data_IF_007020526829
#
_entry.id   IF_007020526829
#
_cell.length_a   1.000
_cell.length_b   1.000
_cell.length_c   1.000
_cell.angle_alpha   90.00
_cell.angle_beta   90.00
_cell.angle_gamma   90.00
#
_symmetry.space_group_name_H-M   'P 1'
#
loop_
_entity.id
_entity.type
_entity.pdbx_description
1 polymer ?
#
# COMPACT_ATOMS: atom_id res chain seq x y z
N UNK A 1 -25.12 -17.65 14.18
CA UNK A 1 -26.25 -18.35 13.23
C UNK A 1 -25.01 -18.54 12.42
N UNK A 2 -24.83 -20.16 12.06
CA UNK A 2 -23.96 -20.55 11.18
C UNK A 2 -24.36 -20.78 9.80
N UNK A 3 -23.97 -20.28 8.61
CA UNK A 3 -24.73 -20.72 6.66
C UNK A 3 -24.53 -21.64 6.44
N UNK A 4 -25.30 -22.55 5.74
CA UNK A 4 -24.95 -23.19 4.99
C UNK A 4 -23.76 -22.86 3.99
N UNK A 5 -23.05 -23.77 3.64
CA UNK A 5 -22.06 -24.23 2.48
C UNK A 5 -22.55 -23.34 1.58
N UNK A 6 -23.45 -24.39 0.76
CA UNK A 6 -24.15 -23.50 -0.48
C UNK A 6 -24.60 -22.42 -0.75
N UNK A 7 -25.00 -21.69 0.60
CA UNK A 7 -24.96 -20.16 0.36
C UNK A 7 -24.15 -19.38 0.62
N UNK A 8 -22.84 -19.64 1.21
CA UNK A 8 -22.10 -18.87 1.44
C UNK A 8 -21.11 -18.99 -0.23
N UNK A 9 -21.23 -20.30 -0.64
CA UNK A 9 -20.34 -20.37 -2.21
C UNK A 9 -20.88 -19.15 -3.00
N UNK A 10 -22.32 -18.88 -3.41
CA UNK A 10 -23.39 -18.51 -3.68
C UNK A 10 -23.11 -17.14 -3.71
N UNK A 11 -23.27 -16.46 -2.11
CA UNK A 11 -22.01 -15.14 -1.72
C UNK A 11 -20.86 -15.07 -2.24
N UNK A 12 -19.71 -15.63 -2.54
CA UNK A 12 -18.62 -15.33 -3.03
C UNK A 12 -18.84 -15.39 -4.51
N UNK A 13 -19.61 -16.34 -5.08
CA UNK A 13 -19.81 -16.40 -6.41
C UNK A 13 -20.43 -14.48 -6.89
N UNK A 14 -21.47 -14.55 -6.26
CA UNK A 14 -22.16 -13.06 -6.59
C UNK A 14 -21.11 -11.56 -6.11
N UNK A 15 -20.38 -12.06 -5.00
CA UNK A 15 -19.57 -10.89 -4.60
C UNK A 15 -18.23 -10.41 -5.84
N UNK A 16 -18.11 -11.67 -6.47
CA UNK A 16 -16.68 -12.11 -6.95
C UNK A 16 -16.91 -11.64 -8.04
N UNK A 17 -18.31 -11.70 -9.03
CA UNK A 17 -19.19 -11.17 -10.12
C UNK A 17 -19.24 -9.86 -10.03
N UNK A 18 -19.31 -9.52 -9.07
CA UNK A 18 -20.57 -7.86 -8.97
C UNK A 18 -19.36 -6.75 -8.42
N UNK A 19 -18.17 -7.17 -7.71
CA UNK A 19 -17.62 -6.15 -6.87
C UNK A 19 -15.86 -6.87 -6.98
N UNK A 20 -15.91 -8.00 -8.01
CA UNK A 20 -14.22 -8.35 -8.16
C UNK A 20 -13.27 -9.12 -6.77
N UNK A 21 -14.20 -8.96 -5.69
CA UNK A 21 -13.60 -9.07 -4.43
C UNK A 21 -13.62 -10.39 -4.46
N UNK A 22 -12.21 -11.02 -3.70
CA UNK A 22 -11.74 -12.70 -3.46
C UNK A 22 -12.63 -13.07 -1.65
N UNK A 23 -13.22 -13.30 -1.44
CA UNK A 23 -13.71 -14.10 -0.03
C UNK A 23 -12.99 -15.55 -0.10
N UNK A 24 -11.74 -16.30 0.37
CA UNK A 24 -11.51 -17.18 0.85
C UNK A 24 -12.10 -17.53 1.81
N UNK A 25 -11.99 -19.04 2.18
CA UNK A 25 -12.71 -19.85 3.10
C UNK A 25 -12.07 -19.25 4.53
N UNK A 26 -10.57 -19.60 4.73
CA UNK A 26 -10.44 -18.47 5.57
C UNK A 26 -11.25 -17.10 6.49
N UNK A 27 -11.63 -16.42 5.22
CA UNK A 27 -12.70 -15.34 5.47
C UNK A 27 -13.70 -15.56 5.63
N UNK A 28 -14.76 -16.52 5.74
CA UNK A 28 -16.11 -16.56 5.79
C UNK A 28 -16.84 -15.82 7.02
N UNK A 29 -16.17 -15.97 8.51
CA UNK A 29 -16.80 -14.92 9.33
C UNK A 29 -16.80 -13.82 9.03
N UNK A 30 -15.87 -13.19 8.19
CA UNK A 30 -15.63 -11.80 7.78
C UNK A 30 -17.13 -11.21 6.85
N UNK A 31 -17.41 -12.28 5.90
CA UNK A 31 -18.58 -12.73 5.24
C UNK A 31 -19.74 -12.69 5.45
N UNK A 32 -19.37 -13.63 6.53
CA UNK A 32 -20.90 -13.86 7.38
C UNK A 32 -21.27 -12.69 7.66
N UNK A 33 -20.32 -11.73 9.01
CA UNK A 33 -20.85 -10.74 9.18
C UNK A 33 -21.13 -9.69 8.34
N UNK A 34 -20.63 -9.40 7.08
CA UNK A 34 -20.89 -8.22 6.43
C UNK A 34 -22.36 -8.86 5.54
N UNK A 35 -22.29 -10.04 5.09
CA UNK A 35 -24.37 -10.23 4.99
C UNK A 35 -25.14 -10.21 6.06
N UNK A 36 -25.15 -10.44 7.00
CA UNK A 36 -26.15 -10.18 8.30
C UNK A 36 -26.12 -8.51 8.20
N UNK A 37 -25.14 -7.62 8.51
CA UNK A 37 -24.80 -6.17 9.03
C UNK A 37 -25.98 -5.69 7.56
N UNK A 38 -25.63 -6.03 6.44
CA UNK A 38 -26.22 -6.26 4.88
C UNK A 38 -27.78 -6.27 4.68
N UNK A 39 -28.21 -7.30 5.21
CA UNK A 39 -29.67 -7.95 5.33
C UNK A 39 -30.25 -7.07 6.88
N UNK A 40 -29.75 -6.36 7.62
CA UNK A 40 -30.53 -5.87 9.24
C UNK A 40 -31.84 -5.11 8.83
N UNK A 41 -31.37 -4.31 7.58
CA UNK A 41 -32.55 -3.31 7.05
C UNK A 41 -33.65 -4.00 5.91
N UNK A 42 -33.21 -5.45 5.40
CA UNK A 42 -33.78 -5.78 4.39
C UNK A 42 -35.13 -6.57 4.65
N UNK A 43 -36.11 -6.42 3.83
CA UNK A 43 -37.55 -7.16 3.70
C UNK A 43 -37.35 -8.80 4.10
N UNK A 44 -35.96 -8.97 3.85
CA UNK A 44 -35.85 -10.60 3.69
C UNK A 44 -36.12 -11.20 5.11
N UNK A 45 -36.58 -12.45 4.92
CA UNK A 45 -36.70 -13.96 5.89
C UNK A 45 -35.88 -14.65 6.34
N UNK A 46 -34.53 -14.83 4.89
CA UNK A 46 -33.93 -15.62 5.28
C UNK A 46 -32.67 -14.76 4.09
N UNK A 47 -31.38 -15.33 4.72
CA UNK A 47 -30.59 -15.10 4.13
C UNK A 47 -30.66 -15.45 2.47
N UNK A 48 -30.94 -16.32 2.28
CA UNK A 48 -30.51 -16.76 1.02
C UNK A 48 -31.68 -16.08 0.10
N UNK A 49 -33.11 -15.65 0.70
CA UNK A 49 -33.69 -14.76 -0.16
C UNK A 49 -33.34 -13.43 -0.74
N UNK A 50 -31.95 -13.03 0.84
CA UNK A 50 -31.39 -11.53 0.76
C UNK A 50 -30.65 -11.44 -0.35
N UNK A 51 -29.54 -13.06 -0.90
CA UNK A 51 -29.05 -13.23 -2.01
C UNK A 51 -29.45 -12.89 -2.92
N UNK A 52 -30.47 -13.99 -3.84
CA UNK A 52 -31.09 -13.86 -4.55
C UNK A 52 -31.68 -12.38 -4.99
N UNK A 53 -32.16 -11.48 -3.80
CA UNK A 53 -32.51 -10.01 -4.09
C UNK A 53 -31.46 -9.48 -4.98
N UNK A 54 -30.35 -9.46 -4.09
CA UNK A 54 -29.24 -8.79 -4.28
C UNK A 54 -28.96 -9.23 -5.99
N UNK A 55 -28.78 -10.36 -5.94
CA UNK A 55 -28.53 -10.88 -7.54
C UNK A 55 -29.35 -9.84 -8.72
N UNK A 56 -30.41 -10.03 -8.11
CA UNK A 56 -31.09 -9.23 -9.15
C UNK A 56 -31.43 -7.58 -9.22
N UNK A 57 -30.66 -7.04 -7.79
CA UNK A 57 -31.00 -5.59 -8.15
C UNK A 57 -30.00 -4.87 -9.32
N UNK A 58 -29.82 -3.75 -9.34
CA UNK A 58 -28.87 -2.96 -9.77
C UNK A 58 -27.48 -2.44 -9.40
N UNK A 59 -26.24 -2.07 -9.77
CA UNK A 59 -25.40 -2.02 -9.07
C UNK A 59 -25.52 -0.91 -8.42
N UNK A 60 -26.51 0.13 -8.71
CA UNK A 60 -26.78 1.68 -8.57
C UNK A 60 -27.63 1.51 -6.89
N UNK A 61 -27.86 0.18 -6.94
CA UNK A 61 -28.99 0.20 -5.49
C UNK A 61 -28.56 0.25 -4.37
N UNK A 62 -29.06 1.01 -3.25
CA UNK A 62 -28.92 1.39 -1.98
C UNK A 62 -28.37 -0.08 -0.63
N UNK A 63 -28.97 -1.03 -0.90
CA UNK A 63 -28.50 -2.30 -0.39
C UNK A 63 -27.37 -2.99 -1.09
N UNK A 64 -26.74 -2.88 -1.93
CA UNK A 64 -26.06 -3.03 -2.84
C UNK A 64 -24.78 -2.10 -2.58
N UNK A 65 -24.59 -0.88 -2.39
CA UNK A 65 -23.50 -0.03 -1.57
C UNK A 65 -23.40 -0.27 -0.20
N UNK A 66 -24.57 -0.51 0.75
CA UNK A 66 -24.47 -0.81 1.90
C UNK A 66 -23.63 -2.21 1.91
N UNK A 67 -24.05 -3.04 1.57
CA UNK A 67 -23.14 -4.34 1.80
C UNK A 67 -21.32 -4.18 1.06
N UNK A 68 -21.35 -3.21 0.11
CA UNK A 68 -20.01 -3.26 -0.50
C UNK A 68 -19.33 -2.54 0.56
N UNK A 69 -19.73 -1.66 1.73
CA UNK A 69 -19.30 -0.73 2.61
C UNK A 69 -18.81 -1.99 3.79
N UNK A 70 -19.17 -3.05 4.20
CA UNK A 70 -19.52 -3.99 4.88
C UNK A 70 -18.36 -4.89 4.27
N UNK A 71 -18.13 -5.22 3.20
CA UNK A 71 -16.87 -5.48 2.33
C UNK A 71 -15.82 -5.33 2.16
N UNK A 72 -15.60 -4.05 2.05
CA UNK A 72 -14.75 -3.03 1.89
C UNK A 72 -13.82 -2.94 3.51
N UNK A 73 -12.25 -2.79 3.09
CA UNK A 73 -11.37 -2.42 4.18
C UNK A 73 -10.52 -0.87 3.72
N UNK A 74 -11.56 -0.38 4.31
CA UNK A 74 -11.45 1.40 4.25
C UNK A 74 -10.27 1.91 5.43
N UNK A 75 -8.96 1.19 5.65
CA UNK A 75 -7.92 1.41 6.65
C UNK A 75 -6.70 2.61 5.80
N UNK A 76 -6.58 3.94 6.06
CA UNK A 76 -5.65 4.38 5.01
C UNK A 76 -5.75 5.70 5.98
N UNK A 77 -4.49 7.00 5.65
CA UNK A 77 -3.84 8.12 6.66
C UNK A 77 -3.19 8.42 5.27
N UNK A 78 -3.53 9.88 6.23
CA UNK A 78 -1.68 10.96 5.01
C UNK A 78 -0.78 10.29 4.90
N UNK A 79 -0.27 10.64 3.48
CA UNK A 79 1.27 9.76 3.23
C UNK A 79 1.28 9.22 3.56
N UNK A 80 0.20 7.68 3.26
CA UNK A 80 0.80 6.28 3.88
C UNK A 80 1.67 6.04 2.73
N UNK A 81 2.42 5.12 3.06
CA UNK A 81 3.83 4.99 2.23
C UNK A 81 4.60 5.76 1.83
N UNK A 82 5.52 6.14 3.28
CA UNK A 82 6.12 7.78 2.82
C UNK A 82 7.26 7.40 1.00
N UNK A 83 7.55 6.47 1.29
CA UNK A 83 8.52 6.24 -0.14
C UNK A 83 7.78 6.75 -0.93
N UNK A 84 6.44 6.25 -1.38
CA UNK A 84 5.70 6.31 -2.39
C UNK A 84 5.66 8.13 -2.69
N UNK A 85 5.21 8.65 -1.78
CA UNK A 85 4.93 10.35 -1.77
C UNK A 85 6.14 11.13 -1.97
N UNK A 86 7.55 10.55 -1.24
CA UNK A 86 8.64 11.00 -1.65
C UNK A 86 9.04 11.17 -3.16
N UNK A 87 8.97 9.85 -3.58
CA UNK A 87 8.96 9.29 -5.32
C UNK A 87 8.15 10.40 -6.31
N UNK A 88 6.84 10.73 -6.07
CA UNK A 88 5.77 11.07 -6.30
C UNK A 88 6.86 13.35 -6.30
N UNK A 89 7.07 13.32 -4.95
CA UNK A 89 7.70 14.76 -5.06
C UNK A 89 8.49 14.77 -5.86
N UNK A 90 9.37 14.36 -5.22
CA UNK A 90 11.35 14.34 -5.78
C UNK A 90 11.57 14.27 -7.27
N UNK A 91 10.43 13.16 -7.89
CA UNK A 91 10.93 12.70 -9.21
C UNK A 91 9.58 12.94 -10.25
N UNK A 92 8.51 12.29 -9.73
CA UNK A 92 7.47 11.70 -10.85
C UNK A 92 6.83 12.95 -11.26
N UNK A 93 6.39 13.98 -10.32
CA UNK A 93 5.83 15.15 -10.62
C UNK A 93 6.46 16.28 -11.25
N UNK A 94 7.52 16.55 -10.20
CA UNK A 94 8.27 17.50 -11.01
C UNK A 94 8.83 17.36 -12.93
N UNK A 95 9.24 15.79 -13.08
CA UNK A 95 9.28 15.37 -14.38
C UNK A 95 7.76 16.11 -15.00
N UNK A 96 6.78 15.50 -14.99
CA UNK A 96 5.49 16.00 -15.34
C UNK A 96 5.24 16.80 -15.41
N UNK A 97 5.76 17.95 -14.42
CA UNK A 97 5.11 19.58 -14.38
C UNK A 97 6.14 19.88 -15.68
N UNK A 98 7.32 19.48 -15.71
CA UNK A 98 8.42 20.44 -16.47
C UNK A 98 7.88 20.50 -17.93
N UNK A 99 7.69 19.05 -18.32
CA UNK A 99 7.48 18.76 -20.01
C UNK A 99 6.43 19.54 -20.19
N UNK A 100 5.05 19.89 -19.37
CA UNK A 100 3.97 20.68 -19.53
C UNK A 100 4.39 22.04 -19.27
N UNK A 101 5.14 22.96 -18.83
CA UNK A 101 5.30 23.73 -18.79
C UNK A 101 5.19 25.02 -20.16
N UNK A 102 5.66 24.25 -21.26
CA UNK A 102 5.50 24.76 -22.76
C UNK A 102 4.84 24.91 -23.71
N UNK A 103 3.17 23.62 -22.92
CA UNK A 103 2.23 23.85 -23.64
C UNK A 103 1.57 24.79 -23.66
N UNK A 104 0.67 24.69 -24.35
CA UNK A 104 -0.48 26.09 -24.26
C UNK A 104 -1.44 25.65 -23.65
N UNK A 105 -1.97 24.69 -22.65
CA UNK A 105 -2.99 24.22 -21.68
C UNK A 105 -1.90 23.65 -20.75
N UNK A 106 -1.47 23.79 -19.67
CA UNK A 106 -0.81 23.21 -18.73
C UNK A 106 -1.89 22.47 -17.88
N UNK A 107 -1.95 21.04 -17.93
CA UNK A 107 -2.64 20.28 -17.13
C UNK A 107 -1.75 19.18 -16.43
N UNK A 108 -2.84 18.40 -15.50
CA UNK A 108 -2.34 17.53 -14.54
C UNK A 108 -3.28 16.88 -14.43
N UNK A 109 -3.45 15.20 -14.44
CA UNK A 109 -3.97 14.19 -14.32
C UNK A 109 -3.87 13.48 -13.34
N UNK A 110 -4.30 13.64 -12.22
CA UNK A 110 -4.01 12.07 -10.84
C UNK A 110 -5.75 11.64 -10.79
N UNK A 111 -5.38 10.20 -10.56
CA UNK A 111 -6.65 9.55 -9.81
C UNK A 111 -5.83 8.54 -8.81
N UNK A 112 -6.60 9.25 -7.80
CA UNK A 112 -6.55 7.88 -6.51
C UNK A 112 -7.73 7.36 -7.00
N UNK A 113 -7.51 5.55 -7.32
CA UNK A 113 -8.19 4.81 -7.55
C UNK A 113 -9.04 3.78 -6.14
N UNK A 114 -9.81 3.79 -5.79
CA UNK A 114 -9.62 3.54 -4.30
C UNK A 114 -9.52 4.06 -3.00
N UNK A 115 -9.68 5.50 -2.64
CA UNK A 115 -9.59 6.54 -2.06
C UNK A 115 -9.84 6.12 -0.61
N UNK A 116 -10.50 5.76 -0.22
CA UNK A 116 -11.49 5.31 1.28
C UNK A 116 -11.86 6.45 1.60
N UNK A 117 -11.74 6.51 2.78
CA UNK A 117 -11.72 8.13 3.50
C UNK A 117 -11.63 9.38 3.23
N UNK A 118 -10.32 9.24 1.93
CA UNK A 118 -10.33 10.26 1.24
C UNK A 118 -8.48 10.95 1.73
N UNK A 119 -7.94 10.10 2.52
CA UNK A 119 -6.48 10.86 3.08
C UNK A 119 -5.34 10.84 1.99
N UNK A 120 -5.36 9.79 1.07
CA UNK A 120 -4.95 9.85 -0.25
C UNK A 120 -4.96 10.66 -1.52
N UNK A 121 -5.93 10.92 -2.09
CA UNK A 121 -6.02 12.32 -2.80
C UNK A 121 -5.94 13.65 -1.73
N UNK A 122 -6.30 13.67 -0.76
CA UNK A 122 -5.59 14.91 -0.12
C UNK A 122 -4.07 15.11 0.14
N UNK A 123 -3.74 14.15 0.17
CA UNK A 123 -1.84 14.12 0.07
C UNK A 123 -1.58 14.70 -1.09
N UNK A 124 -1.95 13.80 -1.98
CA UNK A 124 -1.30 14.40 -3.74
C UNK A 124 -2.29 15.31 -3.95
N UNK A 125 -3.18 15.90 -3.39
CA UNK A 125 -3.34 17.73 -3.56
C UNK A 125 -2.67 18.62 -2.81
N UNK A 126 -2.01 17.76 -1.72
CA UNK A 126 -0.71 19.33 -0.83
C UNK A 126 0.66 18.88 -1.59
N UNK A 127 0.79 17.80 -2.30
CA UNK A 127 1.96 17.85 -3.01
C UNK A 127 2.19 18.64 -4.37
N UNK A 128 0.51 18.45 -4.97
CA UNK A 128 0.38 19.62 -5.86
C UNK A 128 0.30 20.61 -5.47
N UNK A 129 -0.30 21.56 -4.15
CA UNK A 129 0.03 22.64 -4.06
C UNK A 129 1.18 23.00 -3.97
N UNK A 130 1.99 22.19 -3.37
CA UNK A 130 3.17 22.83 -2.74
C UNK A 130 4.00 22.66 -3.92
N UNK A 131 4.09 22.15 -4.91
CA UNK A 131 5.16 21.48 -6.28
C UNK A 131 4.89 22.67 -7.52
N UNK A 132 3.27 23.51 -7.44
CA UNK A 132 3.31 24.54 -8.58
C UNK A 132 2.25 26.03 -7.43
N UNK A 133 3.51 26.72 -7.47
CA UNK A 133 3.37 27.83 -6.78
C UNK A 133 2.35 28.68 -7.96
N UNK A 134 2.22 28.50 -9.10
CA UNK A 134 1.77 28.73 -10.16
C UNK A 134 0.58 28.02 -10.75
N UNK A 135 -0.33 27.20 -9.35
CA UNK A 135 -1.49 26.82 -9.56
C UNK A 135 -2.50 27.06 -10.60
N UNK A 136 -2.78 28.63 -10.69
CA UNK A 136 -3.84 29.06 -11.10
C UNK A 136 -3.82 29.46 -12.81
N UNK A 137 -2.82 29.03 -13.08
CA UNK A 137 -2.18 28.70 -14.99
C UNK A 137 -2.42 27.09 -14.63
N UNK A 138 -2.92 25.96 -14.30
CA UNK A 138 -3.09 25.44 -14.38
C UNK A 138 -4.64 24.42 -14.57
N UNK A 139 -4.69 23.53 -15.09
CA UNK A 139 -5.83 22.38 -15.22
C UNK A 139 -5.52 21.19 -14.51
N UNK A 140 -5.74 21.55 -13.30
CA UNK A 140 -5.25 20.73 -12.66
C UNK A 140 -6.89 19.74 -12.65
N UNK A 141 -6.72 18.32 -12.32
CA UNK A 141 -7.46 17.59 -11.84
C UNK A 141 -7.26 16.36 -10.88
N UNK A 142 -7.69 16.04 -9.56
CA UNK A 142 -7.44 15.00 -8.69
C UNK A 142 -8.61 14.66 -8.22
N UNK A 143 -8.77 13.12 -9.33
CA UNK A 143 -10.12 11.96 -9.08
C UNK A 143 -9.41 11.52 -8.55
N UNK A 144 -10.54 11.00 -7.21
CA UNK A 144 -10.80 10.68 -5.76
C UNK A 144 -11.87 9.55 -6.21
N UNK A 145 -12.03 8.09 -6.53
CA UNK A 145 -12.47 7.09 -6.66
C UNK A 145 -12.71 6.12 -5.40
N UNK A 146 -14.15 5.41 -5.45
CA UNK A 146 -14.50 4.68 -4.37
C UNK A 146 -15.54 3.69 -4.32
N UNK A 147 -16.07 2.70 -4.43
CA UNK A 147 -17.06 1.85 -4.05
C UNK A 147 -17.81 2.29 -2.81
N UNK A 148 -17.08 1.93 -1.83
CA UNK A 148 -18.08 2.76 -0.53
C UNK A 148 -17.87 4.57 -0.67
N UNK A 149 -19.14 4.45 -0.92
CA UNK A 149 -19.89 6.12 -0.82
C UNK A 149 -20.32 6.50 0.12
N UNK A 150 -20.19 5.97 1.65
CA UNK A 150 -19.74 6.19 2.97
C UNK A 150 -18.61 6.85 3.05
N UNK A 151 -17.38 5.78 2.91
CA UNK A 151 -16.31 6.45 2.77
C UNK A 151 -16.04 7.63 1.91
N UNK A 152 -16.68 7.69 1.01
CA UNK A 152 -16.48 8.95 0.09
C UNK A 152 -17.00 10.32 0.79
N UNK A 153 -18.28 10.19 1.52
CA UNK A 153 -19.24 11.30 2.36
C UNK A 153 -18.07 11.50 3.64
N UNK A 154 -17.03 10.60 3.99
CA UNK A 154 -16.19 11.03 5.13
C UNK A 154 -15.17 11.88 4.42
N UNK A 155 -14.89 11.87 3.15
CA UNK A 155 -13.45 12.66 2.60
C UNK A 155 -14.47 13.81 2.21
N UNK A 156 -15.67 14.04 1.64
CA UNK A 156 -15.96 15.25 1.16
C UNK A 156 -16.16 16.23 2.77
N UNK A 157 -16.43 15.63 3.43
CA UNK A 157 -16.50 16.81 4.51
C UNK A 157 -14.89 16.88 5.50
N UNK A 158 -13.91 16.03 4.98
CA UNK A 158 -12.33 16.31 5.01
C UNK A 158 -12.17 16.52 6.35
N UNK A 159 -12.95 15.96 7.36
CA UNK A 159 -12.52 16.03 8.59
C UNK A 159 -12.18 14.21 9.63
N UNK A 160 -10.77 14.90 9.81
CA UNK A 160 -9.76 13.74 10.12
C UNK A 160 -9.49 13.63 11.83
N UNK A 161 -9.51 12.52 12.40
CA UNK A 161 -8.67 12.32 13.70
C UNK A 161 -7.36 12.35 13.74
N UNK A 162 -6.92 12.41 14.70
CA UNK A 162 -5.39 12.32 15.21
C UNK A 162 -4.94 10.50 14.26
N UNK A 163 -5.59 9.86 14.19
CA UNK A 163 -5.15 8.56 13.69
C UNK A 163 -4.73 8.83 11.95
N UNK A 164 -5.52 9.40 12.06
CA UNK A 164 -5.32 9.70 10.23
C UNK A 164 -4.01 10.23 9.80
N UNK A 165 -3.35 10.41 10.97
CA UNK A 165 -2.21 11.53 10.70
C UNK A 165 -1.15 10.67 10.93
N UNK A 166 -1.20 9.58 11.58
CA UNK A 166 -0.26 8.26 11.62
C UNK A 166 1.22 8.38 10.81
N UNK A 167 1.81 8.90 11.19
CA UNK A 167 3.23 9.24 9.72
C UNK A 167 3.37 10.32 9.26
N UNK A 168 2.69 11.08 9.15
CA UNK A 168 2.42 12.28 8.26
C UNK A 168 3.31 13.56 9.01
N UNK A 169 4.35 14.06 7.62
CA UNK A 169 4.69 15.30 8.91
C UNK A 169 4.46 16.20 9.81
N UNK A 170 5.40 16.56 10.36
CA UNK A 170 4.27 17.51 11.24
C UNK A 170 3.99 19.12 10.33
N UNK A 171 4.65 19.45 9.35
CA UNK A 171 4.32 21.09 8.33
C UNK A 171 2.93 20.41 7.83
N UNK A 172 2.34 19.40 7.46
CA UNK A 172 1.50 18.67 6.60
C UNK A 172 0.36 19.45 7.67
N UNK A 173 0.41 19.05 9.08
CA UNK A 173 -0.84 19.50 9.77
C UNK A 173 -1.02 21.31 9.68
N UNK A 174 -0.16 21.90 10.02
CA UNK A 174 0.06 22.79 10.25
C UNK A 174 -0.17 23.84 9.43
N UNK A 175 0.11 23.69 8.43
CA UNK A 175 -0.09 24.61 7.13
C UNK A 175 -1.53 23.88 6.26
N UNK A 176 -1.86 22.68 6.11
CA UNK A 176 -3.43 22.31 5.96
C UNK A 176 -4.29 21.81 6.49
N UNK A 177 -4.22 22.11 7.88
CA UNK A 177 -5.50 21.84 8.54
C UNK A 177 -5.75 22.69 9.31
N UNK A 178 -7.24 22.68 9.45
CA UNK A 178 -7.33 23.50 10.76
C UNK A 178 -8.11 22.75 12.26
N UNK A 179 -7.70 22.80 13.27
CA UNK A 179 -8.37 22.30 14.45
C UNK A 179 -9.40 22.92 14.95
N UNK A 180 -10.60 21.58 14.83
CA UNK A 180 -11.90 22.14 15.32
C UNK A 180 -12.19 21.13 16.42
N UNK A 181 -12.19 21.76 17.78
CA UNK A 181 -12.11 20.77 18.46
C UNK A 181 -10.76 19.38 19.13
N UNK A 182 -11.63 18.58 18.43
CA UNK A 182 -11.08 17.25 18.31
C UNK A 182 -10.49 16.55 17.21
N UNK A 183 -11.03 17.14 16.33
CA UNK A 183 -10.86 17.15 14.75
C UNK A 183 -10.08 18.27 13.63
N UNK A 184 -9.45 17.72 13.04
CA UNK A 184 -8.51 18.26 12.04
C UNK A 184 -9.43 18.54 10.64
N UNK A 185 -9.72 19.57 10.11
CA UNK A 185 -10.39 19.63 8.91
C UNK A 185 -9.35 19.93 7.72
N UNK A 186 -9.53 19.85 6.72
CA UNK A 186 -8.73 19.98 5.67
C UNK A 186 -8.84 21.18 5.32
N UNK A 187 -7.71 22.12 5.15
CA UNK A 187 -7.92 23.43 4.33
C UNK A 187 -8.78 23.17 3.12
N UNK A 188 -9.90 24.35 2.77
CA UNK A 188 -11.00 24.46 1.89
C UNK A 188 -10.32 24.38 0.31
N UNK A 189 -9.29 25.35 0.34
CA UNK A 189 -8.06 25.09 -1.15
C UNK A 189 -7.87 23.51 -1.71
N UNK A 190 -7.60 23.03 -0.66
CA UNK A 190 -6.92 21.44 -1.09
C UNK A 190 -8.12 20.63 -1.24
N UNK A 191 -9.20 21.04 -0.52
CA UNK A 191 -10.21 19.87 -0.59
C UNK A 191 -10.86 20.71 -2.33
N UNK A 192 -11.15 21.73 -2.66
CA UNK A 192 -11.50 21.89 -3.88
C UNK A 192 -10.46 21.83 -5.18
N UNK A 193 -9.48 21.21 -5.07
CA UNK A 193 -8.23 20.23 -5.73
C UNK A 193 -9.23 18.80 -5.90
N UNK A 194 -9.84 18.15 -5.14
CA UNK A 194 -10.11 16.73 -5.20
C UNK A 194 -11.36 16.97 -5.58
N UNK A 195 -12.38 15.87 -6.59
CA UNK A 195 -13.17 15.15 -7.31
C UNK A 195 -13.51 14.33 -6.53
N UNK A 196 -14.25 13.65 -6.19
CA UNK A 196 -14.78 12.87 -5.21
C UNK A 196 -15.95 12.00 -5.86
N UNK A 197 -15.85 11.09 -6.90
CA UNK A 197 -16.73 9.87 -7.59
C UNK A 197 -16.92 8.77 -6.96
N UNK A 198 -18.05 7.98 -7.02
CA UNK A 198 -18.07 6.95 -7.26
C UNK A 198 -17.65 5.68 -8.19
N UNK A 199 -17.12 5.02 -7.73
CA UNK A 199 -16.78 4.12 -9.03
C UNK A 199 -16.76 2.73 -8.66
N UNK A 200 -17.10 1.56 -8.98
CA UNK A 200 -16.13 0.22 -8.86
C UNK A 200 -15.74 -0.25 -10.03
N UNK A 201 -14.51 -0.20 -9.63
CA UNK A 201 -12.95 -0.71 -10.09
C UNK A 201 -12.74 -2.08 -10.67
N UNK A 202 -13.66 -3.08 -10.17
CA UNK A 202 -14.32 -4.33 -11.05
C UNK A 202 -14.74 -4.16 -12.28
N UNK A 203 -15.75 -3.43 -12.14
CA UNK A 203 -17.05 -2.91 -13.28
C UNK A 203 -15.97 -2.01 -14.85
N UNK A 204 -17.29 -2.33 -15.81
CA UNK A 204 -16.99 -1.73 -17.45
C UNK A 204 -17.03 -0.49 -17.72
N UNK A 205 -17.35 0.73 -16.75
CA UNK A 205 -18.03 1.90 -16.62
C UNK A 205 -16.79 2.89 -17.30
N UNK A 206 -15.46 2.57 -17.04
CA UNK A 206 -13.89 2.71 -17.50
C UNK A 206 -13.12 1.76 -18.02
N UNK A 207 -12.42 2.44 -18.88
CA UNK A 207 -11.95 4.52 -18.71
C UNK A 207 -12.83 5.09 -19.46
N UNK A 208 -13.28 5.87 -18.68
CA UNK A 208 -14.50 6.60 -19.99
C UNK A 208 -14.04 8.10 -19.59
N UNK A 209 -14.57 9.23 -20.69
CA UNK A 209 -14.68 10.74 -20.48
C UNK A 209 -15.71 11.18 -19.63
N UNK A 210 -16.72 10.43 -19.61
CA UNK A 210 -17.93 10.26 -18.85
C UNK A 210 -17.43 10.40 -17.22
N UNK A 211 -16.80 9.62 -16.80
CA UNK A 211 -16.06 9.07 -15.52
C UNK A 211 -15.17 9.95 -15.31
N UNK A 212 -14.62 10.75 -16.11
CA UNK A 212 -13.20 11.61 -15.89
C UNK A 212 -11.85 10.53 -15.73
N UNK A 213 -11.94 9.77 -16.46
CA UNK A 213 -10.87 8.39 -16.20
C UNK A 213 -9.94 8.48 -17.27
N UNK A 214 -9.76 8.97 -17.85
CA UNK A 214 -9.23 9.36 -19.38
C UNK A 214 -7.62 10.04 -19.50
N UNK A 215 -6.91 9.31 -19.73
CA UNK A 215 -5.35 10.50 -20.11
C UNK A 215 -4.74 10.83 -18.74
N UNK A 216 -5.35 10.00 -17.93
CA UNK A 216 -4.26 10.09 -16.37
C UNK A 216 -2.83 10.13 -16.71
N UNK A 217 -2.05 11.31 -16.00
CA UNK A 217 -0.72 11.63 -15.76
C UNK A 217 -0.24 10.50 -14.66
N UNK A 218 -0.80 10.19 -13.83
CA UNK A 218 -0.44 9.50 -12.45
C UNK A 218 -1.78 8.54 -11.90
N UNK A 219 -1.71 7.48 -12.17
CA UNK A 219 -2.99 6.50 -11.42
C UNK A 219 -2.60 6.05 -10.21
N UNK A 220 -3.54 6.14 -8.63
CA UNK A 220 -2.42 5.13 -7.35
C UNK A 220 -3.49 4.37 -7.02
N UNK A 221 -3.38 3.07 -7.66
CA UNK A 221 -4.43 2.00 -7.08
C UNK A 221 -3.73 0.96 -6.10
N UNK A 222 -3.64 1.69 -4.82
CA UNK A 222 -3.17 1.01 -3.85
C UNK A 222 -3.96 0.02 -2.68
N UNK A 223 -3.30 -1.11 -1.89
CA UNK A 223 -4.31 -1.65 -1.34
C UNK A 223 -5.56 -2.03 -1.24
N UNK A 224 -6.13 -2.19 -2.83
CA UNK A 224 -7.27 -2.39 -3.07
C UNK A 224 -7.11 -3.88 -4.20
N UNK A 225 -6.02 -4.11 -5.25
CA UNK A 225 -6.10 -4.96 -5.99
C UNK A 225 -5.96 -6.15 -5.30
N UNK A 226 -4.98 -6.15 -3.59
CA UNK A 226 -4.87 -7.30 -2.85
C UNK A 226 -6.05 -7.86 -2.51
N UNK A 227 -7.42 -7.54 -2.95
CA UNK A 227 -8.22 -7.71 -2.12
C UNK A 227 -9.49 -8.60 -3.16
N UNK A 228 -8.69 -8.41 -4.69
CA UNK A 228 -9.28 -8.92 -5.86
C UNK A 228 -9.21 -10.49 -6.34
N UNK A 229 -10.43 -11.35 -6.65
CA UNK A 229 -9.88 -12.29 -7.62
C UNK A 229 -8.89 -12.14 -8.56
N UNK A 230 -8.10 -13.36 -9.09
CA UNK A 230 -7.33 -13.24 -10.11
C UNK A 230 -7.45 -12.26 -11.36
N UNK A 231 -9.01 -12.96 -11.47
CA UNK A 231 -9.57 -12.52 -12.91
C UNK A 231 -9.87 -11.16 -13.33
N UNK A 232 -10.24 -10.53 -11.94
CA UNK A 232 -10.89 -8.83 -11.30
C UNK A 232 -9.39 -7.84 -11.32
N UNK A 233 -8.40 -8.66 -10.73
CA UNK A 233 -7.26 -7.88 -10.82
C UNK A 233 -6.92 -7.59 -11.96
N UNK A 234 -6.29 -8.84 -13.19
CA UNK A 234 -6.08 -8.41 -14.52
C UNK A 234 -6.84 -7.63 -15.11
N UNK A 235 -7.87 -7.60 -14.92
CA UNK A 235 -9.05 -6.89 -16.09
C UNK A 235 -9.13 -5.56 -15.06
N UNK A 236 -8.78 -5.10 -14.21
CA UNK A 236 -8.73 -3.95 -13.62
C UNK A 236 -7.37 -3.36 -14.05
N UNK A 237 -6.37 -4.06 -13.91
CA UNK A 237 -4.68 -3.46 -14.35
C UNK A 237 -5.08 -2.90 -15.92
N UNK A 238 -5.40 -4.06 -16.91
CA UNK A 238 -5.72 -3.66 -17.84
C UNK A 238 -6.58 -2.39 -18.40
N UNK A 239 -7.84 -1.95 -17.61
CA UNK A 239 -8.48 -0.80 -17.81
C UNK A 239 -7.81 0.39 -17.04
N UNK A 240 -7.06 0.26 -16.18
CA UNK A 240 -6.07 1.16 -15.17
C UNK A 240 -4.93 1.94 -16.33
N UNK A 241 -4.53 0.48 -17.09
CA UNK A 241 -3.72 0.87 -18.46
C UNK A 241 -4.00 1.86 -19.17
N UNK A 242 -5.39 1.55 -20.05
CA UNK A 242 -6.71 2.32 -21.10
C UNK A 242 -6.76 3.70 -20.39
N UNK A 243 -6.70 4.13 -18.85
CA UNK A 243 -6.97 5.10 -18.66
C UNK A 243 -5.51 6.12 -18.22
N UNK A 244 -4.70 5.47 -18.25
CA UNK A 244 -3.44 5.95 -18.49
C UNK A 244 -3.30 6.68 -19.43
N UNK A 245 -1.93 8.14 -19.07
CA UNK A 245 -1.69 8.76 -20.84
C UNK A 245 -0.48 7.84 -21.49
N UNK A 246 -0.75 7.49 -22.65
CA UNK A 246 0.02 7.22 -23.83
C UNK A 246 1.31 7.28 -23.68
N UNK A 247 2.52 6.67 -23.31
CA UNK A 247 3.60 6.96 -23.03
C UNK A 247 4.26 7.69 -22.34
N UNK A 248 3.85 7.97 -21.01
CA UNK A 248 4.05 8.67 -20.01
C UNK A 248 3.38 8.62 -18.64
N UNK A 249 2.13 7.69 -18.72
CA UNK A 249 1.35 7.94 -17.40
C UNK A 249 2.01 6.65 -16.40
N UNK A 250 1.94 7.05 -15.21
CA UNK A 250 2.40 6.73 -13.77
C UNK A 250 1.20 5.59 -13.46
N UNK A 251 1.48 4.23 -13.07
CA UNK A 251 0.90 3.80 -12.23
C UNK A 251 1.66 3.60 -10.64
N UNK A 252 0.92 3.42 -9.47
CA UNK A 252 1.74 3.18 -8.19
C UNK A 252 0.66 2.18 -7.98
N UNK A 253 0.97 1.32 -7.03
CA UNK A 253 0.40 0.02 -6.08
C UNK A 253 1.18 -0.19 -5.19
N UNK A 254 0.61 -1.35 -4.38
CA UNK A 254 1.29 -1.65 -2.98
C UNK A 254 2.13 -2.80 -3.39
N UNK A 255 3.40 -2.85 -2.24
CA UNK A 255 4.13 -4.19 -2.42
C UNK A 255 3.17 -5.14 -3.00
N UNK A 256 2.11 -5.86 -1.93
CA UNK A 256 1.54 -7.20 -1.88
C UNK A 256 1.02 -7.25 -3.54
N UNK A 257 0.63 -6.35 -4.76
CA UNK A 257 -0.13 -6.09 -5.79
C UNK A 257 0.62 -5.94 -6.72
N UNK A 258 2.09 -6.62 -7.15
CA UNK A 258 3.52 -6.59 -8.00
C UNK A 258 3.17 -7.84 -8.38
N UNK A 259 2.70 -8.97 -7.53
CA UNK A 259 2.37 -10.11 -7.99
C UNK A 259 1.53 -10.27 -9.32
N UNK A 260 1.11 -9.82 -9.68
CA UNK A 260 -0.49 -9.92 -10.08
C UNK A 260 -0.15 -9.97 -11.60
N UNK A 261 -0.79 -11.07 -12.82
CA UNK A 261 -0.79 -11.12 -14.03
C UNK A 261 -1.36 -9.56 -14.40
N UNK A 262 -1.00 -8.96 -15.42
CA UNK A 262 -1.54 -7.77 -15.94
C UNK A 262 -0.48 -6.50 -15.96
N UNK A 263 0.61 -6.97 -15.26
CA UNK A 263 1.67 -5.95 -15.48
C UNK A 263 2.90 -6.16 -16.54
N UNK A 264 2.16 -7.07 -17.09
CA UNK A 264 3.28 -7.49 -18.55
C UNK A 264 2.83 -6.04 -19.77
N UNK A 265 4.25 -5.59 -19.81
CA UNK A 265 4.59 -4.45 -21.20
C UNK A 265 3.81 -2.84 -20.02
N UNK A 266 4.27 -3.01 -18.64
CA UNK A 266 4.51 -2.07 -17.95
C UNK A 266 5.95 -1.47 -17.39
N UNK A 267 6.83 -0.86 -17.71
CA UNK A 267 8.01 -0.38 -17.36
C UNK A 267 8.22 -0.22 -16.21
N UNK A 268 8.74 -0.77 -15.03
CA UNK A 268 9.21 -0.66 -14.03
C UNK A 268 10.44 0.06 -13.80
N UNK A 269 9.66 1.25 -12.55
CA UNK A 269 10.50 2.62 -12.28
C UNK A 269 11.50 2.47 -11.10
N UNK A 270 12.36 2.26 -10.95
CA UNK A 270 13.44 1.71 -9.85
C UNK A 270 13.19 3.11 -9.25
N UNK A 271 12.85 2.79 -7.54
CA UNK A 271 12.81 3.67 -6.61
C UNK A 271 12.85 3.46 -5.75
N UNK A 272 13.49 3.40 -4.80
CA UNK A 272 13.70 2.46 -3.40
C UNK A 272 12.67 2.63 -2.63
N UNK A 273 11.55 1.69 -1.96
CA UNK A 273 10.63 1.88 -1.32
C UNK A 273 9.11 1.85 -2.07
N UNK A 274 9.51 2.35 -3.12
CA UNK A 274 8.12 2.78 -4.06
C UNK A 274 7.58 1.60 -5.00
N UNK A 275 6.43 1.64 -5.21
CA UNK A 275 5.98 0.76 -6.44
C UNK A 275 5.60 1.21 -7.32
N UNK A 276 6.34 1.82 -8.44
CA UNK A 276 5.66 2.66 -9.98
C UNK A 276 6.02 1.85 -10.61
N UNK A 277 5.27 2.16 -11.71
CA UNK A 277 5.62 1.22 -13.74
C UNK A 277 4.69 2.76 -14.08
N UNK A 278 5.50 2.82 -15.26
CA UNK A 278 5.11 3.38 -16.41
C UNK A 278 4.81 2.94 -17.28
N UNK A 279 3.64 3.54 -18.31
CA UNK A 279 3.05 3.15 -19.52
C UNK A 279 3.92 3.54 -20.59
N UNK A 280 4.84 2.85 -21.37
CA UNK A 280 5.61 2.82 -22.09
C UNK A 280 4.52 3.21 -23.97
N UNK A 281 5.55 4.33 -24.90
CA UNK A 281 4.61 4.62 -25.74
C UNK A 281 4.23 3.68 -26.49
N UNK A 282 2.78 3.16 -26.84
CA UNK A 282 2.53 2.48 -27.75
C UNK A 282 2.90 2.88 -29.35
N UNK A 283 3.18 4.43 -29.35
CA UNK A 283 3.44 4.81 -30.50
C UNK A 283 5.49 4.20 -30.73
N UNK A 284 5.91 3.96 -32.23
CA UNK A 284 7.50 3.51 -32.12
C UNK A 284 7.51 5.58 -31.85
N UNK A 285 9.28 5.54 -31.47
CA UNK A 285 9.64 6.93 -30.80
C UNK A 285 9.94 7.42 -32.31
N UNK A 286 10.07 9.11 -32.50
CA UNK A 286 10.12 9.75 -34.14
C UNK A 286 11.70 9.25 -33.91
N UNK A 287 11.80 8.66 -35.30
CA UNK A 287 12.68 8.45 -36.04
C UNK A 287 13.83 9.66 -35.16
N UNK A 288 15.20 9.40 -34.73
CA UNK A 288 15.94 10.80 -34.83
C UNK A 288 16.16 11.76 -36.14
N UNK A 289 15.94 13.16 -36.03
CA UNK A 289 15.79 13.92 -37.31
C UNK A 289 17.37 12.92 -37.97
N UNK A 290 17.24 12.75 -38.85
CA UNK A 290 18.18 12.83 -40.20
C UNK A 290 19.48 13.35 -40.07
N UNK A 291 20.47 12.74 -39.47
CA UNK A 291 22.14 13.25 -39.73
C UNK A 291 22.01 14.12 -40.60
N UNK A 292 22.24 15.72 -40.01
CA UNK A 292 22.98 16.58 -41.11
C UNK A 292 23.58 16.21 -42.05
N UNK A 293 23.60 15.93 -43.35
CA UNK A 293 24.15 15.14 -44.38
C UNK A 293 25.45 16.02 -44.18
N UNK A 294 26.52 15.71 -43.88
CA UNK A 294 28.03 16.08 -44.11
C UNK A 294 28.55 17.26 -44.75
N UNK A 295 27.93 17.11 -45.68
CA UNK A 295 28.05 17.96 -47.39
C UNK A 295 27.23 19.60 -47.09
N UNK A 296 26.96 19.85 -46.65
CA UNK A 296 25.98 21.61 -46.89
C UNK A 296 27.14 22.23 -45.59
N UNK A 297 28.31 22.35 -46.91
CA UNK A 297 29.45 23.34 -46.29
C UNK A 297 28.55 24.58 -45.43
N UNK A 298 29.42 24.89 -44.28
CA UNK A 298 28.71 26.17 -43.60
C UNK A 298 28.75 27.39 -44.18
N UNK A 299 27.53 27.95 -43.93
CA UNK A 299 27.34 29.01 -44.74
C UNK A 299 27.85 30.40 -43.70
N UNK A 300 28.68 31.45 -44.58
CA UNK A 300 29.71 32.54 -44.54
C UNK A 300 29.89 33.59 -43.56
N UNK A 301 28.76 33.26 -43.22
CA UNK A 301 28.43 34.27 -41.97
C UNK A 301 29.08 33.84 -40.50
N UNK A 302 29.63 32.67 -40.62
CA UNK A 302 30.32 32.18 -39.08
C UNK A 302 31.39 32.60 -39.07
N UNK A 303 32.22 32.87 -40.23
CA UNK A 303 33.70 33.26 -40.30
C UNK A 303 34.47 34.63 -39.46
N UNK A 304 33.26 35.39 -38.63
CA UNK A 304 33.59 36.39 -38.03
C UNK A 304 33.55 36.30 -36.40
N UNK A 305 33.26 35.74 -35.97
CA UNK A 305 33.29 35.41 -34.25
C UNK A 305 34.58 35.25 -34.13
N UNK A 306 35.37 36.05 -33.81
CA UNK A 306 37.19 35.93 -33.52
C UNK A 306 36.63 35.97 -31.58
N UNK A 307 37.48 34.59 -31.11
CA UNK A 307 37.79 34.82 -29.66
C UNK A 307 37.24 34.03 -28.55
N UNK A 308 37.50 32.46 -28.15
CA UNK A 308 38.00 31.77 -27.40
C UNK A 308 37.92 30.42 -27.31
N UNK A 309 38.94 29.79 -27.65
CA UNK A 309 38.86 28.29 -27.76
C UNK A 309 39.22 27.69 -25.72
N UNK A 310 38.23 27.30 -25.50
CA UNK A 310 37.95 26.31 -24.25
C UNK A 310 38.61 25.13 -24.81
N UNK A 311 39.68 24.80 -24.13
CA UNK A 311 39.89 23.39 -24.41
C UNK A 311 39.78 22.58 -22.78
N UNK A 312 38.92 21.58 -22.42
CA UNK A 312 39.02 20.65 -21.82
C UNK A 312 39.71 19.48 -21.69
N UNK A 313 40.83 19.60 -20.90
CA UNK A 313 41.75 18.43 -20.31
C UNK A 313 41.05 17.51 -19.43
N UNK A 314 41.48 16.23 -19.72
CA UNK A 314 41.20 15.32 -19.33
C UNK A 314 40.27 14.53 -19.64
N UNK A 315 39.99 13.64 -20.92
CA UNK A 315 39.72 12.03 -21.09
C UNK A 315 40.28 11.34 -19.70
N UNK A 316 39.42 10.36 -19.06
CA UNK A 316 39.08 9.69 -17.44
C UNK A 316 38.50 8.53 -18.68
N UNK A 317 39.52 7.10 -18.99
CA UNK A 317 39.47 6.19 -19.63
C UNK A 317 38.70 4.98 -18.39
N UNK A 318 37.26 4.76 -18.44
CA UNK A 318 37.16 4.06 -17.83
C UNK A 318 37.50 2.12 -18.13
N UNK A 319 37.82 1.21 -17.19
CA UNK A 319 38.60 -0.15 -17.57
C UNK A 319 37.14 -0.90 -17.35
N UNK A 320 37.15 -2.08 -17.63
CA UNK A 320 35.80 -2.95 -17.56
C UNK A 320 35.96 -3.15 -16.11
N UNK A 321 35.04 -3.26 -15.56
CA UNK A 321 34.64 -4.16 -13.91
C UNK A 321 34.60 -5.65 -14.43
N UNK A 322 35.61 -6.33 -14.04
CA UNK A 322 35.54 -7.73 -14.41
C UNK A 322 34.30 -8.56 -13.53
N UNK A 323 33.26 -8.97 -13.33
CA UNK A 323 32.33 -9.35 -13.43
C UNK A 323 32.81 -10.95 -12.14
N UNK A 324 33.23 -10.94 -10.99
CA UNK A 324 34.00 -12.37 -9.91
C UNK A 324 32.52 -12.97 -10.07
N UNK A 325 31.94 -13.97 -10.63
CA UNK A 325 30.66 -14.51 -10.34
C UNK A 325 31.03 -15.08 -8.83
N UNK A 326 29.49 -14.86 -8.31
CA UNK A 326 28.60 -15.87 -7.53
C UNK A 326 27.44 -15.96 -8.44
N UNK A 327 27.61 -17.63 -8.54
CA UNK A 327 26.12 -17.85 -9.11
C UNK A 327 25.29 -18.09 -8.07
N UNK A 328 24.06 -18.01 -8.61
CA UNK A 328 22.92 -17.67 -8.06
C UNK A 328 22.78 -19.35 -7.57
N UNK A 329 22.22 -19.72 -6.47
CA UNK A 329 21.96 -20.21 -5.53
C UNK A 329 20.72 -20.89 -5.94
N UNK A 330 21.07 -22.41 -6.67
CA UNK A 330 19.55 -22.97 -6.89
C UNK A 330 18.80 -22.73 -5.84
N UNK A 331 17.38 -22.33 -6.24
CA UNK A 331 16.03 -22.49 -5.70
C UNK A 331 16.02 -24.13 -5.09
N UNK A 332 16.16 -24.36 -4.20
CA UNK A 332 15.33 -25.96 -3.27
C UNK A 332 13.83 -25.35 -2.89
N UNK A 333 13.75 -26.57 -3.23
CA UNK A 333 12.07 -26.72 -3.17
C UNK A 333 11.46 -26.35 -1.52
N UNK A 334 10.27 -25.95 -1.25
CA UNK A 334 10.01 -25.20 0.32
C UNK A 334 9.96 -26.72 1.02
N UNK A 335 10.54 -26.67 2.23
CA UNK A 335 10.77 -27.51 3.27
C UNK A 335 9.18 -27.83 3.78
N UNK A 336 9.17 -29.15 4.07
CA UNK A 336 8.12 -29.82 4.65
C UNK A 336 8.09 -29.16 5.81
N UNK A 337 6.53 -29.17 6.45
CA UNK A 337 5.86 -28.62 7.44
C UNK A 337 6.84 -29.09 8.93
N UNK A 338 7.61 -29.92 8.73
CA UNK A 338 8.24 -30.72 10.03
C UNK A 338 9.88 -30.15 10.29
N UNK A 339 10.36 -30.01 9.04
CA UNK A 339 11.48 -28.90 8.65
C UNK A 339 11.42 -27.75 9.36
N UNK A 340 10.61 -27.19 9.35
CA UNK A 340 10.35 -25.70 9.68
C UNK A 340 10.46 -25.59 10.80
N UNK A 341 9.74 -26.32 11.87
CA UNK A 341 10.10 -26.08 13.00
C UNK A 341 11.03 -26.60 14.01
N UNK A 342 12.15 -27.46 13.09
CA UNK A 342 13.69 -28.02 13.10
C UNK A 342 14.72 -26.73 12.86
N UNK A 343 13.83 -26.22 11.97
CA UNK A 343 15.27 -24.86 11.49
C UNK A 343 14.77 -23.26 12.54
N UNK A 344 13.33 -23.34 13.18
CA UNK A 344 13.41 -21.97 14.39
C UNK A 344 13.85 -23.03 15.94
N UNK A 345 13.78 -24.02 15.80
CA UNK A 345 14.19 -24.70 17.00
C UNK A 345 15.81 -24.48 17.23
N UNK A 346 16.65 -24.69 16.07
CA UNK A 346 18.19 -24.27 16.12
C UNK A 346 18.37 -23.23 16.24
N UNK A 347 17.57 -22.32 15.29
CA UNK A 347 17.94 -20.60 15.86
C UNK A 347 17.99 -20.11 16.96
N UNK A 348 16.77 -20.79 17.77
CA UNK A 348 16.29 -20.67 18.80
C UNK A 348 17.59 -20.96 20.19
N UNK A 349 18.07 -21.77 19.63
CA UNK A 349 19.18 -22.63 20.99
C UNK A 349 20.40 -21.68 20.65
N UNK A 350 20.60 -21.26 19.55
CA UNK A 350 21.83 -19.96 18.76
C UNK A 350 21.83 -18.82 19.42
N UNK A 351 20.12 -18.35 19.72
CA UNK A 351 19.94 -17.20 20.23
C UNK A 351 20.35 -17.48 22.08
N UNK A 352 19.82 -18.40 22.10
CA UNK A 352 20.07 -19.00 23.47
C UNK A 352 21.73 -19.12 23.96
N UNK A 353 22.38 -19.19 23.06
CA UNK A 353 23.97 -19.40 23.43
C UNK A 353 24.54 -18.29 23.26
N UNK A 354 23.82 -17.06 23.08
CA UNK A 354 23.97 -15.84 22.79
C UNK A 354 24.98 -15.60 21.32
N UNK A 355 24.71 -16.74 20.59
CA UNK A 355 25.50 -16.28 18.87
C UNK A 355 24.66 -15.88 18.39
N UNK A 356 24.58 -14.33 18.29
CA UNK A 356 22.86 -13.13 18.16
C UNK A 356 23.30 -13.46 16.41
N UNK A 357 24.26 -13.13 15.87
CA UNK A 357 24.96 -12.71 14.66
C UNK A 357 24.78 -14.25 13.78
N UNK A 358 24.74 -15.17 14.38
CA UNK A 358 24.50 -16.19 13.54
C UNK A 358 23.07 -17.01 13.30
N UNK A 359 22.21 -16.61 14.74
CA UNK A 359 20.81 -16.80 14.90
C UNK A 359 20.03 -15.89 13.90
N UNK A 360 20.50 -14.52 13.51
CA UNK A 360 20.00 -13.43 12.76
C UNK A 360 20.37 -13.85 11.27
N UNK A 361 21.50 -14.40 10.95
CA UNK A 361 21.37 -14.97 9.59
C UNK A 361 20.48 -16.16 9.34
N UNK A 362 20.16 -17.05 10.22
CA UNK A 362 19.95 -18.42 9.55
C UNK A 362 18.12 -17.98 10.34
N UNK A 363 17.67 -16.68 11.05
CA UNK A 363 16.04 -16.82 10.80
C UNK A 363 16.14 -15.70 9.78
N UNK A 364 16.63 -14.93 9.13
CA UNK A 364 16.53 -14.24 7.57
C UNK A 364 16.99 -15.12 6.67
N UNK A 365 17.86 -16.45 6.64
CA UNK A 365 17.24 -17.66 5.29
C UNK A 365 16.23 -18.46 5.90
N UNK A 366 15.82 -18.56 6.71
CA UNK A 366 14.17 -19.34 6.77
C UNK A 366 13.40 -18.61 6.64
N UNK A 367 13.11 -17.11 6.44
CA UNK A 367 12.34 -16.34 6.00
C UNK A 367 12.54 -16.12 4.72
N UNK A 368 13.70 -15.41 3.97
CA UNK A 368 13.73 -16.35 2.50
C UNK A 368 13.41 -17.21 2.20
N UNK A 369 13.51 -18.10 2.41
CA UNK A 369 12.99 -19.28 2.15
C UNK A 369 11.33 -19.51 2.17
N UNK A 370 10.65 -19.01 3.28
CA UNK A 370 9.15 -19.08 3.63
C UNK A 370 9.40 -17.80 4.36
N UNK A 371 8.42 -16.88 3.65
CA UNK A 371 8.16 -15.54 4.15
C UNK A 371 6.82 -15.31 4.71
N UNK A 372 5.82 -17.01 5.04
CA UNK A 372 5.00 -16.29 5.55
C UNK A 372 4.83 -17.32 6.90
N UNK A 373 5.89 -17.73 7.47
CA UNK A 373 6.00 -17.77 9.17
C UNK A 373 6.17 -17.00 10.18
N UNK A 374 5.19 -16.52 10.97
CA UNK A 374 5.48 -15.86 11.84
C UNK A 374 6.25 -15.75 13.21
N UNK A 375 6.34 -16.95 13.44
CA UNK A 375 7.32 -17.59 14.64
C UNK A 375 8.66 -16.84 13.76
N UNK A 376 9.14 -17.06 12.64
CA UNK A 376 10.64 -16.83 12.60
C UNK A 376 10.67 -15.31 12.64
N UNK A 377 9.31 -14.22 11.97
CA UNK A 377 9.77 -13.14 12.72
C UNK A 377 9.53 -12.52 13.96
N UNK A 378 8.87 -12.91 14.94
CA UNK A 378 9.09 -13.08 16.33
C UNK A 378 10.56 -13.37 16.60
N UNK A 379 11.02 -14.61 16.43
CA UNK A 379 12.36 -14.63 17.00
C UNK A 379 13.24 -13.77 16.05
N UNK A 380 13.41 -13.24 14.85
CA UNK A 380 14.02 -12.32 14.45
C UNK A 380 14.23 -10.94 14.87
N UNK A 381 12.91 -10.67 15.84
CA UNK A 381 12.54 -9.21 16.57
C UNK A 381 13.03 -9.11 17.95
N UNK A 382 13.35 -10.86 18.28
CA UNK A 382 13.87 -10.63 20.07
C UNK A 382 15.25 -10.82 19.75
N UNK A 383 15.69 -11.56 18.41
CA UNK A 383 17.39 -11.26 17.74
C UNK A 383 17.58 -10.12 18.02
N UNK A 384 17.30 -9.05 17.07
CA UNK A 384 17.35 -7.75 16.84
C UNK A 384 17.27 -6.78 18.20
N UNK A 385 16.02 -6.83 19.06
CA UNK A 385 16.07 -6.55 20.45
C UNK A 385 17.72 -6.65 21.42
N UNK A 386 17.89 -8.18 21.09
CA UNK A 386 19.09 -8.40 21.96
C UNK A 386 20.35 -7.73 21.40
N UNK A 387 20.52 -7.14 20.31
CA UNK A 387 21.59 -7.12 19.32
C UNK A 387 21.34 -5.16 19.28
N UNK A 388 20.23 -4.46 20.41
CA UNK A 388 20.51 -3.59 20.30
C UNK A 388 19.79 -2.76 19.09
N UNK A 389 19.60 -3.78 17.93
CA UNK A 389 18.62 -3.06 16.69
C UNK A 389 17.25 -3.07 17.01
N UNK A 390 16.91 -1.75 17.47
CA UNK A 390 15.17 -1.63 17.57
C UNK A 390 14.52 -1.43 16.50
N UNK A 391 15.43 -0.76 15.41
CA UNK A 391 14.73 -0.39 14.07
C UNK A 391 13.91 -2.07 13.57
N UNK A 392 15.45 -2.17 13.54
CA UNK A 392 15.09 -4.09 12.65
C UNK A 392 13.86 -4.92 13.85
N UNK A 393 13.63 -4.68 14.78
CA UNK A 393 13.30 -5.74 15.81
C UNK A 393 11.98 -4.93 15.38
N UNK A 394 11.87 -4.07 15.91
CA UNK A 394 10.08 -3.18 15.44
C UNK A 394 9.27 -3.27 14.01
N UNK A 395 10.63 -3.62 12.99
CA UNK A 395 10.46 -4.11 11.75
C UNK A 395 9.90 -5.74 11.54
N UNK A 396 10.76 -6.64 12.31
CA UNK A 396 9.89 -7.85 12.43
C UNK A 396 8.88 -8.19 13.28
N UNK A 397 8.95 -7.23 14.25
CA UNK A 397 7.20 -6.94 15.11
C UNK A 397 6.07 -7.08 13.79
N UNK A 398 6.49 -6.04 13.56
CA UNK A 398 5.49 -5.52 12.22
C UNK A 398 4.71 -6.45 11.58
N UNK A 399 6.13 -7.17 10.90
CA UNK A 399 5.66 -8.26 9.61
C UNK A 399 5.30 -9.78 10.50
N UNK A 400 5.24 -9.67 11.77
CA UNK A 400 4.80 -11.08 12.62
C UNK A 400 3.86 -10.74 12.85
N UNK A 401 3.11 -9.41 13.70
CA UNK A 401 1.83 -9.11 13.43
C UNK A 401 1.18 -8.97 12.05
N UNK A 402 1.40 -8.79 11.36
CA UNK A 402 0.87 -8.30 9.85
C UNK A 402 0.19 -9.92 9.75
N UNK A 403 1.01 -11.15 9.70
CA UNK A 403 0.94 -12.32 9.67
C UNK A 403 0.08 -12.82 10.84
N UNK A 404 0.23 -12.51 11.83
CA UNK A 404 -0.82 -12.78 13.48
C UNK A 404 -1.37 -11.84 13.88
N UNK A 405 -2.16 -11.13 13.50
CA UNK A 405 -2.81 -10.26 14.12
C UNK A 405 -3.15 -10.49 15.83
N UNK A 406 -3.27 -11.35 15.92
CA UNK A 406 -3.91 -11.95 17.16
C UNK A 406 -2.84 -12.73 17.91
N UNK A 407 -0.98 -12.57 18.13
CA UNK A 407 -0.46 -12.94 18.24
C UNK A 407 -0.25 -12.10 19.72
N UNK A 408 -0.44 -12.90 21.28
CA UNK A 408 0.26 -12.36 22.30
C UNK A 408 1.37 -11.77 22.04
N UNK A 409 2.47 -12.67 22.32
CA UNK A 409 3.64 -12.60 21.97
C UNK A 409 3.76 -11.19 20.93
N UNK A 410 3.74 -11.00 19.95
CA UNK A 410 3.77 -9.98 18.80
C UNK A 410 3.58 -8.76 19.61
N UNK A 411 2.28 -8.26 20.18
CA UNK A 411 1.81 -7.05 20.53
C UNK A 411 2.51 -7.24 22.09
N UNK A 412 3.07 -8.25 22.97
CA UNK A 412 4.08 -7.79 23.81
C UNK A 412 5.17 -7.43 23.59
N UNK A 413 5.91 -7.65 22.27
CA UNK A 413 7.15 -7.22 22.18
C UNK A 413 7.54 -6.31 21.60
N UNK A 414 6.04 -5.78 20.84
CA UNK A 414 5.65 -4.45 20.39
C UNK A 414 5.60 -3.09 21.46
N UNK A 415 4.82 -3.52 22.14
CA UNK A 415 4.85 -3.04 24.03
C UNK A 415 6.19 -2.76 24.23
N UNK A 416 6.95 -3.61 24.44
CA UNK A 416 8.49 -3.96 25.25
C UNK A 416 9.57 -2.35 24.33
N UNK A 417 9.14 -2.94 23.12
CA UNK A 417 10.31 -1.91 22.01
C UNK A 417 9.25 -0.36 22.08
N UNK A 418 8.21 -0.52 22.05
CA UNK A 418 7.77 1.41 22.15
C UNK A 418 7.84 1.82 23.58
N UNK A 419 7.94 0.96 24.79
CA UNK A 419 8.30 1.58 26.01
C UNK A 419 9.75 1.71 26.22
N UNK A 420 10.44 0.98 25.56
CA UNK A 420 12.35 1.57 25.19
C UNK A 420 12.36 2.88 24.89
N UNK A 421 11.67 2.97 23.36
CA UNK A 421 11.76 4.21 22.81
C UNK A 421 10.70 5.61 23.74
N UNK A 422 10.57 5.49 24.78
CA UNK A 422 9.52 6.58 25.54
C UNK A 422 8.42 6.46 24.75
N UNK A 423 7.88 5.75 23.90
CA UNK A 423 6.43 5.72 23.18
C UNK A 423 5.14 4.93 23.85
N UNK A 424 5.74 5.57 25.80
CA UNK A 424 4.73 5.42 26.91
C UNK A 424 3.07 4.95 25.99
N UNK A 425 2.23 5.74 25.61
CA UNK A 425 0.94 5.56 25.46
C UNK A 425 0.45 4.24 24.15
N UNK A 426 1.38 4.25 23.22
CA UNK A 426 1.38 2.90 22.49
C UNK A 426 1.51 1.95 23.07
N UNK A 427 2.76 1.94 23.91
CA UNK A 427 3.41 0.60 24.67
C UNK A 427 2.13 0.50 25.52
N UNK A 428 1.39 1.09 25.93
CA UNK A 428 0.17 0.89 27.12
C UNK A 428 -0.53 -0.02 26.05
N UNK A 429 -1.29 0.80 24.88
CA UNK A 429 -2.45 -0.10 24.29
C UNK A 429 -1.50 -1.17 23.84
N UNK A 430 -0.66 -1.54 23.39
CA UNK A 430 -0.13 -3.09 23.11
C UNK A 430 -0.24 -3.90 24.30
N UNK A 431 0.40 -3.03 25.43
CA UNK A 431 -0.25 -4.31 26.78
C UNK A 431 -1.55 -4.53 26.83
N UNK A 432 -2.39 -3.14 26.76
CA UNK A 432 -4.15 -3.29 26.37
C UNK A 432 -4.66 -4.73 26.08
N UNK A 433 -4.03 -4.49 24.69
CA UNK A 433 -3.87 -5.52 23.58
C UNK A 433 -3.81 -7.05 23.85
N UNK A 434 -2.68 -6.99 24.49
CA UNK A 434 -2.10 -8.50 25.07
C UNK A 434 -3.16 -8.97 26.01
N UNK A 435 -3.40 -8.21 27.03
CA UNK A 435 -4.49 -8.43 28.25
C UNK A 435 -5.60 -8.57 27.87
N UNK A 436 -6.05 -8.42 27.03
CA UNK A 436 -7.51 -8.56 26.08
C UNK A 436 -7.57 -9.64 25.17
N UNK A 437 -6.65 -9.91 24.48
CA UNK A 437 -6.00 -11.61 24.21
C UNK A 437 -6.07 -12.60 24.66
N UNK A 438 -5.48 -12.89 25.98
CA UNK A 438 -4.79 -13.41 26.71
C UNK A 438 -6.39 -13.50 28.33
N UNK A 439 -7.38 -12.44 27.98
CA UNK A 439 -8.29 -12.50 29.12
C UNK A 439 -9.22 -13.90 29.43
N UNK A 440 -9.08 -14.47 28.23
CA UNK A 440 -10.15 -16.02 27.85
C UNK A 440 -9.93 -16.91 27.96
N UNK A 441 -8.20 -17.19 28.28
CA UNK A 441 -6.83 -17.94 28.04
C UNK A 441 -6.52 -18.36 29.10
N UNK A 442 -6.40 -20.06 29.42
CA UNK A 442 -6.04 -20.94 30.84
C UNK A 442 -5.09 -19.99 31.30
N UNK A 443 -4.55 -19.97 32.19
CA UNK A 443 -3.38 -19.23 33.16
C UNK A 443 -2.25 -20.46 32.49
N UNK A 444 -1.96 -21.84 32.12
CA UNK A 444 -1.42 -22.56 32.24
C UNK A 444 -0.99 -23.09 30.77
N UNK A 445 -2.39 -22.85 29.78
CA UNK A 445 -1.79 -22.86 28.20
C UNK A 445 -0.65 -22.13 27.18
N UNK A 446 0.07 -23.36 26.70
CA UNK A 446 1.53 -22.91 26.14
C UNK A 446 0.59 -22.37 25.06
N UNK A 447 1.68 -21.07 25.18
CA UNK A 447 1.36 -19.85 23.91
C UNK A 447 2.18 -20.35 22.58
N UNK A 448 1.94 -21.10 21.61
CA UNK A 448 2.55 -21.46 20.44
C UNK A 448 3.77 -20.08 19.95
N UNK A 449 3.11 -19.22 20.00
CA UNK A 449 3.63 -18.17 19.17
C UNK A 449 4.61 -17.20 20.42
N UNK A 450 4.87 -17.87 21.21
CA UNK A 450 5.18 -17.40 22.51
C UNK A 450 6.71 -18.27 23.00
N UNK A 451 6.64 -19.04 22.41
CA UNK A 451 8.01 -19.81 22.89
C UNK A 451 7.29 -21.23 23.41
N UNK A 452 6.06 -21.70 23.52
CA UNK A 452 5.73 -22.22 24.70
C UNK A 452 5.80 -21.74 26.06
N UNK A 453 5.57 -19.97 26.16
CA UNK A 453 5.46 -19.86 27.01
C UNK A 453 3.62 -19.62 27.90
N UNK A 454 3.88 -19.95 29.35
CA UNK A 454 2.70 -20.35 29.77
C UNK A 454 1.63 -18.52 29.50
N UNK A 455 0.69 -18.62 29.03
CA UNK A 455 -0.29 -17.67 28.93
C UNK A 455 -0.40 -16.63 30.18
N UNK A 456 -0.88 -16.98 31.53
CA UNK A 456 -0.58 -16.20 32.52
C UNK A 456 1.07 -15.53 32.75
N UNK A 457 2.28 -15.85 32.62
CA UNK A 457 3.05 -15.75 32.52
C UNK A 457 2.96 -14.38 31.95
N UNK A 458 2.76 -14.14 30.77
CA UNK A 458 2.79 -13.17 29.41
C UNK A 458 1.71 -11.97 29.98
N UNK A 459 0.45 -12.67 30.11
CA UNK A 459 -0.23 -12.05 31.24
C UNK A 459 0.20 -11.14 32.48
N UNK A 460 0.59 -11.76 33.28
CA UNK A 460 1.35 -11.08 34.27
C UNK A 460 2.31 -9.84 34.13
N UNK A 461 3.22 -10.51 33.40
CA UNK A 461 4.25 -9.40 32.50
C UNK A 461 3.97 -8.10 32.00
N UNK A 462 2.59 -8.42 30.94
CA UNK A 462 2.08 -7.22 30.31
C UNK A 462 1.12 -6.07 31.57
N UNK A 463 0.78 -7.07 32.73
CA UNK A 463 -0.03 -6.00 33.75
C UNK A 463 1.05 -5.17 34.37
N UNK A 464 2.01 -5.86 34.44
CA UNK A 464 3.11 -5.40 35.37
C UNK A 464 3.56 -3.83 34.47
N UNK A 465 3.87 -4.22 33.15
CA UNK A 465 4.27 -2.79 32.07
C UNK A 465 3.28 -1.86 32.33
N UNK A 466 1.66 -2.13 32.50
CA UNK A 466 0.82 -1.28 32.51
C UNK A 466 0.57 -0.31 34.03
N UNK A 467 1.43 -1.30 34.71
CA UNK A 467 1.36 -0.76 36.06
C UNK A 467 2.39 0.50 36.18
N UNK A 468 3.90 0.23 35.71
CA UNK A 468 5.06 1.32 35.32
C UNK A 468 4.79 2.05 34.47
N UNK A 469 3.90 2.27 33.35
CA UNK A 469 3.67 2.88 32.38
C UNK A 469 2.84 3.91 32.48
#
# INVERSE_FOLDING_TARGET
>A
MTFPDEVRRQARELIAARLGLDFPERRSADLDRALLRAASDSASRTLHEHLSRLAALPESDAEWRRLAAYLTVGETYFFRDAPLFEALERRVLPSIIEARRSERVRRLRLWSAGCATGEEPYSLAILVDRLLPDLADWSVTILATDVDVAALDIARQGRYREWSFRGTPEWVRDRYFRQHGSVLEVDRRIRRLVSLAPLNLSGESYPSPLTNTTAMDVVLCRNVLMYFTPDAQRATLERLRGALLDGGGYLALSAPETSVEGLQGFERVDVPGAVLYRQPSRLPAPAPPPSPRADAGAPAWLADAGGSAWEPTATVSLEPLVATGEQPATAAAPPLPGEREGVLAETRALADMGRLDEARRRCERAIAHDRLIPDAYLLLAAICQENGDVGGALDAVRRALYLAPDSAAAHFLQGCLLARQGQRLRARRSMETVVRLLAAVPPDERLPDAGDMAAGHLLESARTHLELA
#
